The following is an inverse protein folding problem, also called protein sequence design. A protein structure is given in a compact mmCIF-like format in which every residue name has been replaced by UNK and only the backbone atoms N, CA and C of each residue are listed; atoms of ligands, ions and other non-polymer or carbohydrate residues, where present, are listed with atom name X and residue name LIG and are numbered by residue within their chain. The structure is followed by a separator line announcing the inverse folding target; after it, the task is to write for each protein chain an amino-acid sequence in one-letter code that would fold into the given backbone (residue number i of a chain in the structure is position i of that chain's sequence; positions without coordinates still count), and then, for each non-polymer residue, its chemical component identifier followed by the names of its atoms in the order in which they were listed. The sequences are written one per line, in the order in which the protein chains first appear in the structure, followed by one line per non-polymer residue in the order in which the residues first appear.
data_IF_016835844378
#
_entry.id   IF_016835844378
#
_cell.length_a   1.000
_cell.length_b   1.000
_cell.length_c   1.000
_cell.angle_alpha   90.00
_cell.angle_beta   90.00
_cell.angle_gamma   90.00
#
_symmetry.space_group_name_H-M   'P 1'
#
loop_
_entity.id
_entity.type
_entity.pdbx_description
1 polymer ?
#
# COMPACT_ATOMS: atom_id res chain seq x y z
N UNK A 1 18.29 12.18 -2.81
CA UNK A 1 17.51 11.16 -2.34
C UNK A 1 16.19 10.20 -2.48
N UNK A 2 16.36 8.83 -3.24
CA UNK A 2 15.39 8.18 -3.79
C UNK A 2 14.23 8.00 -2.55
N UNK A 3 12.87 8.18 -2.87
CA UNK A 3 11.59 8.12 -2.07
C UNK A 3 11.09 7.01 -2.99
N UNK A 4 10.70 5.94 -1.85
CA UNK A 4 9.51 5.10 -2.87
C UNK A 4 8.05 5.64 -2.74
N UNK A 5 7.51 5.31 -4.08
CA UNK A 5 6.25 5.27 -4.28
C UNK A 5 5.21 5.36 -3.43
N UNK A 6 5.60 3.91 -3.13
CA UNK A 6 4.32 3.50 -2.78
C UNK A 6 4.65 2.18 -1.91
N UNK A 7 4.98 2.13 -0.49
CA UNK A 7 5.30 0.70 0.46
C UNK A 7 4.20 0.17 0.84
N UNK A 8 3.96 -1.16 0.29
CA UNK A 8 2.97 -2.01 0.62
C UNK A 8 3.27 -2.47 2.15
N UNK A 9 4.70 -3.13 2.31
CA UNK A 9 4.88 -3.69 3.53
C UNK A 9 5.06 -3.15 4.51
N UNK A 10 4.94 -1.32 4.21
CA UNK A 10 5.16 -0.95 5.58
C UNK A 10 3.51 -0.22 5.91
N UNK A 11 2.79 -0.13 5.26
CA UNK A 11 1.04 0.35 5.14
C UNK A 11 0.61 -1.24 5.81
N UNK A 12 1.16 -2.33 5.58
CA UNK A 12 0.88 -3.95 6.45
C UNK A 12 1.37 -3.64 7.60
N UNK A 13 2.49 -2.98 8.13
CA UNK A 13 2.73 -2.82 9.47
C UNK A 13 1.71 -1.69 10.21
N UNK A 14 1.69 -0.96 9.62
CA UNK A 14 0.96 0.24 9.98
C UNK A 14 -0.16 -0.04 10.52
N UNK A 15 -1.30 -1.02 9.50
CA UNK A 15 -2.37 -1.56 9.98
C UNK A 15 -2.45 -2.53 11.14
N UNK A 16 -1.51 -3.15 11.05
CA UNK A 16 -1.48 -4.03 12.77
C UNK A 16 -1.05 -3.40 13.96
N UNK A 17 -0.41 -2.17 13.74
CA UNK A 17 -0.29 -0.90 15.09
C UNK A 17 -1.39 -0.45 14.95
N UNK A 18 -2.50 0.71 13.99
CA UNK A 18 -3.07 0.51 14.21
C UNK A 18 -4.29 -0.24 14.94
N UNK A 19 -4.55 -1.49 14.37
CA UNK A 19 -5.69 -2.71 15.32
C UNK A 19 -4.81 -2.74 16.65
N UNK A 20 -3.89 -2.88 17.03
CA UNK A 20 -3.45 -2.99 18.37
C UNK A 20 -3.90 -1.79 19.07
N UNK A 21 -3.92 -0.48 18.33
CA UNK A 21 -4.29 0.39 19.43
C UNK A 21 -6.02 0.77 19.42
N UNK A 22 -6.59 0.56 18.11
CA UNK A 22 -7.82 0.61 18.35
C UNK A 22 -8.32 1.78 17.78
N UNK A 23 -7.36 2.47 17.69
CA UNK A 23 -7.59 4.04 17.23
C UNK A 23 -8.09 4.57 16.10
N UNK A 24 -7.46 3.90 14.81
CA UNK A 24 -8.59 3.67 13.51
C UNK A 24 -9.37 2.62 12.84
N UNK A 25 -10.49 2.90 12.46
CA UNK A 25 -11.41 1.47 12.03
C UNK A 25 -10.41 1.40 11.00
N UNK A 26 -10.70 -0.11 10.86
CA UNK A 26 -10.35 -1.11 9.70
C UNK A 26 -11.92 -1.41 8.88
N UNK A 27 -12.19 -1.34 7.44
CA UNK A 27 -10.78 -0.76 6.22
C UNK A 27 -10.62 0.17 6.38
N UNK A 28 -9.35 1.18 6.12
CA UNK A 28 -9.11 2.29 5.18
C UNK A 28 -8.49 2.16 3.98
N UNK A 29 -8.22 3.59 3.68
CA UNK A 29 -7.76 4.11 2.52
C UNK A 29 -6.55 5.10 2.97
N UNK A 30 -5.52 4.64 1.67
CA UNK A 30 -4.21 5.47 2.35
C UNK A 30 -3.42 5.80 0.85
N UNK A 31 -2.88 7.06 0.83
CA UNK A 31 -2.17 7.57 0.13
C UNK A 31 -0.40 8.07 0.32
N UNK A 32 0.20 7.52 -0.93
CA UNK A 32 2.04 7.39 -0.61
C UNK A 32 2.31 7.76 -1.84
N UNK A 33 3.44 8.82 -1.90
CA UNK A 33 4.23 9.37 -2.95
C UNK A 33 3.96 10.67 -3.52
N UNK A 34 2.96 11.38 -2.44
CA UNK A 34 2.63 12.50 -3.00
C UNK A 34 3.82 13.96 -3.88
N UNK A 35 4.89 13.76 -2.72
CA UNK A 35 6.40 14.54 -2.51
C UNK A 35 7.25 14.16 -4.15
N UNK A 36 7.22 12.79 -4.43
CA UNK A 36 7.72 12.66 -5.90
C UNK A 36 6.81 12.58 -7.45
N UNK A 37 5.15 12.70 -7.23
CA UNK A 37 4.28 13.09 -7.82
C UNK A 37 3.80 11.68 -8.25
N UNK A 38 3.76 10.80 -7.24
CA UNK A 38 2.77 9.95 -7.38
C UNK A 38 2.04 9.74 -6.62
N UNK A 39 0.75 8.65 -6.53
CA UNK A 39 -0.79 8.86 -6.02
C UNK A 39 -1.17 7.21 -5.55
N UNK A 40 0.22 6.75 -5.02
CA UNK A 40 -0.08 5.50 -4.55
C UNK A 40 -1.27 5.34 -3.92
N UNK A 41 -2.62 4.93 -4.60
CA UNK A 41 -3.67 4.42 -3.63
C UNK A 41 -3.76 2.96 -3.19
N UNK A 42 -3.77 2.32 -1.45
CA UNK A 42 -4.19 1.54 -0.96
C UNK A 42 -4.65 1.39 -0.33
N UNK A 43 -5.90 0.10 -0.15
CA UNK A 43 -6.74 -0.37 1.14
C UNK A 43 -6.10 -1.29 1.97
N UNK A 44 -6.35 -0.76 3.32
CA UNK A 44 -5.63 -1.77 4.41
C UNK A 44 -6.93 -2.44 5.76
N UNK A 45 -7.25 -3.27 5.21
CA UNK A 45 -8.18 -4.18 5.50
C UNK A 45 -7.83 -5.23 6.56
N UNK A 46 -8.69 -5.83 7.51
CA UNK A 46 -8.38 -6.91 8.28
C UNK A 46 -9.34 -7.94 8.76
N UNK A 47 -9.19 -8.86 7.80
CA UNK A 47 -10.05 -9.96 7.01
C UNK A 47 -9.09 -11.14 7.83
N UNK A 48 -10.58 -12.12 8.65
CA UNK A 48 -10.10 -13.72 9.42
C UNK A 48 -8.26 -13.29 9.77
N UNK A 49 -8.09 -12.07 10.59
CA UNK A 49 -7.27 -12.23 11.76
C UNK A 49 -5.97 -11.80 11.22
N UNK A 50 -6.22 -11.56 9.55
CA UNK A 50 -4.94 -10.84 9.08
C UNK A 50 -5.09 -9.20 8.40
N UNK A 51 -3.99 -8.89 8.65
CA UNK A 51 -4.12 -7.32 7.76
C UNK A 51 -3.62 -7.74 6.31
N UNK A 52 -4.42 -7.10 5.15
CA UNK A 52 -4.36 -7.13 3.80
C UNK A 52 -4.26 -5.70 2.78
N UNK A 53 -3.29 -5.62 2.44
CA UNK A 53 -3.01 -4.61 1.69
C UNK A 53 -3.11 -4.49 0.71
N UNK A 54 -4.33 -4.29 -0.45
CA UNK A 54 -4.68 -4.47 -1.93
C UNK A 54 -4.46 -2.89 -2.34
N UNK A 55 -4.71 -2.88 -3.65
CA UNK A 55 -4.06 -1.28 -4.67
C UNK A 55 -4.67 -2.26 -5.81
N UNK A 56 -5.04 -0.98 -6.85
CA UNK A 56 -5.20 -1.04 -8.45
C UNK A 56 -3.93 -1.19 -8.86
N UNK A 57 -3.77 -1.83 -10.02
CA UNK A 57 -2.62 -1.89 -10.54
C UNK A 57 -2.67 -1.78 -11.99
N UNK A 58 -2.16 -1.25 -13.36
CA UNK A 58 -2.42 -0.98 -14.46
C UNK A 58 -0.65 -1.19 -14.92
N UNK A 59 -0.95 -2.53 -15.96
CA UNK A 59 0.49 -2.44 -16.78
C UNK A 59 0.72 -1.45 -17.51
N UNK A 60 1.92 -0.85 -17.77
CA UNK A 60 2.57 0.14 -18.36
C UNK A 60 3.04 -0.30 -19.52
N UNK A 61 3.97 -1.48 -19.42
CA UNK A 61 4.79 -1.61 -20.62
C UNK A 61 4.61 -3.21 -20.98
N UNK A 62 4.68 -4.08 -21.72
CA UNK A 62 4.35 -4.89 -21.95
C UNK A 62 5.61 -5.43 -23.15
N UNK A 63 6.35 -6.38 -23.07
CA UNK A 63 7.74 -6.67 -23.88
C UNK A 63 8.35 -7.77 -24.01
N UNK A 64 9.11 -7.99 -24.98
CA UNK A 64 10.32 -8.80 -24.47
C UNK A 64 11.55 -8.60 -24.29
N UNK A 65 12.47 -9.43 -23.17
CA UNK A 65 14.25 -8.80 -23.27
C UNK A 65 14.88 -10.21 -23.86
N UNK A 66 15.51 -10.11 -24.43
CA UNK A 66 16.61 -10.49 -25.32
C UNK A 66 17.98 -10.95 -24.70
N UNK A 67 18.31 -11.91 -24.44
CA UNK A 67 20.01 -12.14 -23.57
C UNK A 67 21.30 -11.57 -24.33
#
# INVERSE_FOLDING_TARGET
MAEDPVTGSLNASIGQWFLARGDVPLPYTVSQGARVGRAGLLTVSHVEGAVWVGGAAITRIVGEVAM
#
